data_IF_165174718570
#
_entry.id   IF_165174718570
#
_cell.length_a   1.000
_cell.length_b   1.000
_cell.length_c   1.000
_cell.angle_alpha   90.00
_cell.angle_beta   90.00
_cell.angle_gamma   90.00
#
_symmetry.space_group_name_H-M   'P 1'
#
loop_
_entity.id
_entity.type
_entity.pdbx_description
1 polymer ?
#
# COMPACT_ATOMS: atom_id res chain seq x y z
N UNK A 1 4.61 14.69 2.05
CA UNK A 1 3.72 14.01 1.95
C UNK A 1 3.67 12.83 3.52
N UNK A 2 2.83 13.20 5.12
CA UNK A 2 2.89 11.60 5.91
C UNK A 2 2.27 10.80 5.85
N UNK A 3 2.43 10.05 5.26
CA UNK A 3 1.80 9.02 4.98
C UNK A 3 1.42 7.58 6.13
N UNK A 4 0.46 7.51 7.07
CA UNK A 4 0.51 6.47 8.27
C UNK A 4 -0.62 5.51 7.24
N UNK A 5 0.09 4.44 7.65
CA UNK A 5 -1.16 3.16 7.29
C UNK A 5 -0.94 1.79 7.61
N UNK A 6 -1.79 0.95 7.32
CA UNK A 6 -1.50 -0.77 7.78
C UNK A 6 -2.66 -1.48 6.70
N UNK A 7 -2.06 -3.02 7.12
CA UNK A 7 -2.42 -3.77 6.41
C UNK A 7 -2.31 -4.78 6.59
N UNK A 8 -3.19 -6.12 6.39
CA UNK A 8 -3.29 -7.62 6.27
C UNK A 8 -2.89 -8.43 5.22
N UNK A 9 -1.83 -9.35 4.95
CA UNK A 9 -1.14 -9.76 4.20
C UNK A 9 -1.66 -11.45 4.16
N UNK A 10 -2.76 -12.35 3.38
CA UNK A 10 -3.05 -13.54 3.29
C UNK A 10 -2.41 -13.96 2.14
N UNK A 11 -0.78 -14.99 2.66
CA UNK A 11 -0.85 -15.84 1.61
C UNK A 11 -1.65 -16.63 1.09
N UNK A 12 -2.01 -17.23 -0.33
CA UNK A 12 -2.50 -17.69 -1.32
C UNK A 12 -2.07 -18.86 -1.67
N UNK A 13 -0.71 -19.12 -2.07
CA UNK A 13 -0.38 -20.56 -2.96
C UNK A 13 0.88 -19.71 -2.88
N UNK A 14 2.43 -20.38 -2.52
CA UNK A 14 3.67 -20.59 -3.06
C UNK A 14 4.14 -19.01 -2.45
N UNK A 15 4.73 -18.39 -3.23
CA UNK A 15 5.30 -16.90 -3.21
C UNK A 15 4.15 -15.82 -3.40
N UNK A 16 2.62 -16.09 -3.76
CA UNK A 16 1.73 -15.81 -4.17
C UNK A 16 1.07 -15.11 -2.61
N UNK A 17 0.61 -13.65 -2.79
CA UNK A 17 -0.24 -13.08 -1.71
C UNK A 17 -1.08 -12.05 -2.32
N UNK A 18 -2.67 -11.89 -1.34
CA UNK A 18 -3.58 -10.77 -1.19
C UNK A 18 -3.09 -9.96 -0.22
N UNK A 19 -3.36 -8.79 -0.77
CA UNK A 19 -3.75 -7.66 0.89
C UNK A 19 -4.72 -7.17 0.68
N UNK A 20 -4.74 -6.31 1.86
CA UNK A 20 -5.96 -4.99 2.35
C UNK A 20 -4.83 -4.23 2.54
N UNK A 21 -4.55 -2.79 1.98
CA UNK A 21 -3.55 -1.72 3.14
C UNK A 21 -4.73 -0.43 3.19
N UNK A 22 -5.33 -0.14 4.21
CA UNK A 22 -5.10 1.19 4.41
C UNK A 22 -4.44 2.56 4.67
N UNK A 23 -4.11 3.84 3.50
CA UNK A 23 -3.41 4.64 3.92
C UNK A 23 -4.65 5.84 4.71
N UNK A 24 -3.63 7.20 4.77
CA UNK A 24 -4.44 8.15 5.14
C UNK A 24 -3.40 9.50 5.08
N UNK A 25 -4.40 10.25 4.05
CA UNK A 25 -3.69 11.18 3.54
C UNK A 25 -3.79 12.53 4.74
N UNK A 26 -2.78 13.44 4.81
CA UNK A 26 -3.01 14.77 5.49
C UNK A 26 -2.66 16.08 4.49
N UNK A 27 -3.11 17.08 4.68
CA UNK A 27 -2.63 18.18 4.66
C UNK A 27 -1.08 18.66 5.74
N UNK A 28 -0.32 19.15 5.29
CA UNK A 28 0.92 19.80 6.11
C UNK A 28 0.14 20.74 7.85
N UNK A 29 -0.82 20.91 7.65
CA UNK A 29 -1.52 21.50 8.73
C UNK A 29 -1.98 20.38 9.65
N UNK A 30 -2.12 18.85 9.15
CA UNK A 30 -2.59 17.77 9.59
C UNK A 30 -3.98 17.72 9.90
N UNK A 31 -4.60 18.55 8.82
CA UNK A 31 -5.92 18.61 8.30
C UNK A 31 -6.00 16.86 7.66
N UNK A 32 -7.00 16.11 7.94
CA UNK A 32 -7.41 14.52 7.05
C UNK A 32 -8.45 15.19 6.22
N UNK A 33 -7.62 14.55 4.90
CA UNK A 33 -7.91 14.49 3.32
C UNK A 33 -8.85 13.54 3.36
N UNK A 34 -8.02 12.35 3.53
CA UNK A 34 -8.78 11.26 2.36
C UNK A 34 -8.17 9.80 2.90
N UNK A 35 -8.92 9.12 3.10
CA UNK A 35 -8.54 7.56 3.06
C UNK A 35 -8.42 6.64 2.23
N UNK A 36 -7.32 6.02 1.43
CA UNK A 36 -7.20 5.20 0.40
C UNK A 36 -7.15 3.75 1.21
N UNK A 37 -7.86 3.04 0.22
CA UNK A 37 -8.16 1.80 0.58
C UNK A 37 -7.47 0.94 -0.74
N UNK A 38 -6.78 0.20 -0.70
CA UNK A 38 -6.42 -0.77 -1.45
C UNK A 38 -6.55 -2.41 -1.44
N UNK A 39 -6.82 -2.53 -2.02
CA UNK A 39 -6.43 -4.72 -2.71
C UNK A 39 -5.76 -4.66 -3.45
N UNK A 40 -4.78 -5.88 -3.16
CA UNK A 40 -3.74 -6.32 -3.85
C UNK A 40 -3.14 -8.07 -4.26
N UNK A 41 -2.98 -8.53 -4.82
CA UNK A 41 -2.65 -9.59 -5.57
C UNK A 41 -1.16 -9.08 -5.97
N UNK A 42 -0.51 -10.05 -5.52
CA UNK A 42 1.63 -10.15 -5.55
C UNK A 42 2.14 -11.10 -5.90
N UNK A 43 3.04 -11.38 -6.02
CA UNK A 43 4.31 -12.59 -6.40
C UNK A 43 5.43 -11.77 -5.89
N UNK A 44 5.73 -12.68 -4.71
CA UNK A 44 7.01 -12.28 -4.08
C UNK A 44 8.04 -13.13 -5.02
N UNK A 45 9.17 -12.48 -5.24
CA UNK A 45 10.48 -12.68 -5.96
C UNK A 45 11.15 -14.34 -5.12
N UNK A 46 12.17 -15.01 -6.28
CA UNK A 46 12.39 -16.09 -5.47
C UNK A 46 13.35 -15.86 -4.10
N UNK A 47 13.70 -14.39 -4.11
CA UNK A 47 15.61 -14.31 -3.36
C UNK A 47 14.55 -13.21 -1.94
N UNK A 48 12.91 -13.26 -2.28
CA UNK A 48 11.89 -12.19 -1.24
C UNK A 48 12.64 -11.18 -1.31
N UNK A 49 13.44 -10.27 -2.07
CA UNK A 49 13.63 -9.01 -1.95
C UNK A 49 13.00 -7.77 -3.10
N UNK A 50 11.76 -8.15 -3.53
CA UNK A 50 11.05 -7.51 -4.73
C UNK A 50 10.16 -8.50 -4.89
N UNK A 51 8.46 -7.85 -5.07
CA UNK A 51 7.22 -8.01 -5.62
C UNK A 51 6.74 -7.59 -6.70
N UNK A 52 5.50 -8.30 -7.59
CA UNK A 52 4.90 -7.64 -8.65
C UNK A 52 3.48 -7.67 -7.73
N UNK A 53 2.84 -6.95 -8.55
CA UNK A 53 1.69 -6.34 -8.01
C UNK A 53 0.51 -6.53 -9.19
N UNK A 54 -1.01 -6.25 -8.57
CA UNK A 54 -2.14 -5.58 -9.31
C UNK A 54 -2.84 -6.17 -8.48
N UNK A 55 -3.87 -4.65 -8.39
CA UNK A 55 -4.81 -4.72 -7.52
C UNK A 55 -6.28 -3.37 -7.83
N UNK A 56 -6.61 -2.84 -6.77
CA UNK A 56 -7.67 -2.10 -6.62
C UNK A 56 -7.59 -1.21 -5.73
N UNK A 57 -7.95 0.23 -5.79
CA UNK A 57 -7.95 1.21 -4.59
C UNK A 57 -9.10 2.12 -4.83
N UNK A 58 -9.27 2.62 -3.50
CA UNK A 58 -10.42 3.64 -3.19
C UNK A 58 -10.03 4.64 -2.73
N UNK A 59 -9.54 5.97 -3.10
CA UNK A 59 -9.47 7.32 -2.18
C UNK A 59 -11.06 7.82 -1.32
N UNK A 60 -11.27 7.65 -0.62
CA UNK A 60 -12.75 7.94 0.57
C UNK A 60 -12.39 9.36 1.24
N UNK A 61 -12.90 10.74 0.75
CA UNK A 61 -13.12 11.69 1.89
C UNK A 61 -13.77 11.22 3.25
N UNK A 62 -14.10 12.64 3.77
CA UNK A 62 -14.27 12.40 5.62
C UNK A 62 -15.60 12.35 5.67
N UNK A 63 -16.80 12.68 4.37
CA UNK A 63 -17.79 12.50 4.38
C UNK A 63 -18.21 10.69 4.15
N UNK A 64 -17.33 10.07 3.79
CA UNK A 64 -17.34 8.66 3.27
C UNK A 64 -17.77 8.85 1.53
N UNK A 65 -17.68 9.39 1.07
CA UNK A 65 -18.02 9.38 -0.37
C UNK A 65 -16.61 9.00 -0.94
N UNK A 66 -16.43 7.89 -2.36
CA UNK A 66 -15.64 7.85 -2.55
C UNK A 66 -15.23 9.10 -3.56
N UNK A 67 -13.82 9.33 -3.83
CA UNK A 67 -13.34 10.52 -4.73
C UNK A 67 -12.80 10.39 -6.12
N UNK A 68 -11.86 9.13 -6.26
CA UNK A 68 -11.87 8.41 -7.19
C UNK A 68 -11.60 7.18 -6.53
N UNK A 69 -11.43 6.20 -7.99
CA UNK A 69 -11.21 4.49 -7.82
C UNK A 69 -10.47 4.07 -9.33
N UNK A 70 -9.77 3.05 -8.63
CA UNK A 70 -9.23 2.65 -10.38
C UNK A 70 -8.50 1.27 -9.70
N UNK A 71 -7.96 1.12 -10.80
CA UNK A 71 -6.84 -0.14 -10.87
C UNK A 71 -5.70 -0.15 -10.85
N UNK A 72 -4.46 -0.59 -10.20
CA UNK A 72 -3.08 0.07 -10.54
C UNK A 72 -2.40 -1.53 -10.62
N UNK A 73 -1.15 -1.58 -11.06
CA UNK A 73 0.29 -2.14 -11.01
C UNK A 73 1.18 -1.92 -10.61
N UNK A 74 2.25 -2.52 -10.05
CA UNK A 74 3.59 -2.18 -9.09
C UNK A 74 4.68 -2.76 -9.51
N UNK A 75 5.73 -2.64 -9.11
CA UNK A 75 6.65 -3.33 -8.29
C UNK A 75 7.42 -2.87 -7.34
N UNK A 76 8.10 -3.49 -6.21
CA UNK A 76 8.97 -2.70 -5.00
C UNK A 76 10.12 -3.95 -5.11
N UNK A 77 10.93 -2.90 -4.46
CA UNK A 77 12.10 -3.56 -3.91
C UNK A 77 12.10 -3.57 -1.95
N UNK A 78 12.48 -4.24 -1.49
CA UNK A 78 13.03 -4.14 -0.12
C UNK A 78 13.85 -3.18 0.19
N UNK A 79 13.51 -2.35 1.10
CA UNK A 79 14.31 -1.29 1.46
C UNK A 79 15.27 -1.85 2.28
N UNK A 80 16.60 -1.59 1.91
CA UNK A 80 17.99 -1.73 2.59
C UNK A 80 18.25 -0.58 3.18
N UNK A 81 18.41 -0.72 4.72
CA UNK A 81 19.00 0.36 5.73
C UNK A 81 20.97 0.20 5.80
N UNK A 82 21.43 0.82 5.13
CA UNK A 82 23.02 0.22 6.04
C UNK A 82 22.93 1.06 6.58
N UNK A 83 24.06 0.54 7.86
CA UNK A 83 24.04 1.15 9.00
C UNK A 83 24.52 2.86 9.27
N UNK A 84 23.73 3.65 9.47
CA UNK A 84 23.41 5.17 10.04
C UNK A 84 24.46 5.11 10.77
N UNK A 85 25.45 5.27 10.72
CA UNK A 85 26.68 5.49 11.77
C UNK A 85 26.13 7.15 12.31
N UNK A 86 25.90 7.00 13.63
CA UNK A 86 25.80 8.45 14.19
C UNK A 86 26.84 8.53 15.22
#
# INVERSE_FOLDING_TARGET
MNATGGGIWKRTSGRNYTYGNVHYEFDPDRTFLFTIKLRSNLTLSRDGNSFTENGTFESIDPSGKVLFAGCFAGTAHRLTFDEITF
#
